data_IF_235335605810
#
_entry.id   IF_235335605810
#
_cell.length_a   1.000
_cell.length_b   1.000
_cell.length_c   1.000
_cell.angle_alpha   90.00
_cell.angle_beta   90.00
_cell.angle_gamma   90.00
#
_symmetry.space_group_name_H-M   'P 1'
#
loop_
_entity.id
_entity.type
_entity.pdbx_description
1 polymer ?
#
# COMPACT_ATOMS: atom_id res chain seq x y z
N UNK A 1 3.86 11.58 0.50
CA UNK A 1 4.10 10.30 -0.13
C UNK A 1 3.81 9.50 1.17
N UNK A 2 2.14 8.56 1.04
CA UNK A 2 2.45 7.58 2.22
C UNK A 2 2.49 6.67 2.14
N UNK A 3 2.05 5.23 2.94
CA UNK A 3 2.09 4.49 2.88
C UNK A 3 0.95 3.41 3.70
N UNK A 4 -0.26 2.65 3.39
CA UNK A 4 -0.81 1.78 4.05
C UNK A 4 -0.71 0.50 4.18
N UNK A 5 -0.39 -0.16 5.23
CA UNK A 5 -0.18 -1.37 5.47
C UNK A 5 -0.90 -2.21 6.25
N UNK A 6 -1.73 -2.76 5.45
CA UNK A 6 -2.44 -3.76 5.62
C UNK A 6 -2.20 -5.37 5.90
N UNK A 7 -2.20 -5.77 7.28
CA UNK A 7 -2.02 -7.44 7.69
C UNK A 7 -2.83 -7.85 8.37
N UNK A 8 -3.47 -9.01 7.55
CA UNK A 8 -4.25 -10.00 7.96
C UNK A 8 -4.10 -11.45 7.80
N UNK A 9 -5.15 -12.12 8.50
CA UNK A 9 -4.82 -13.36 9.01
C UNK A 9 -5.92 -14.39 7.39
N UNK A 10 -5.42 -14.51 6.53
CA UNK A 10 -6.82 -15.41 5.82
C UNK A 10 -7.48 -16.31 5.88
N UNK A 11 -8.85 -16.57 5.52
CA UNK A 11 -9.66 -16.64 5.73
C UNK A 11 -9.90 -17.64 4.50
N UNK A 12 -11.53 -18.37 4.34
CA UNK A 12 -12.05 -18.64 3.09
C UNK A 12 -12.33 -18.02 2.24
N UNK A 13 -11.66 -17.70 1.20
CA UNK A 13 -11.95 -17.09 -0.42
C UNK A 13 -12.97 -17.15 -1.24
N UNK A 14 -14.29 -16.97 -1.29
CA UNK A 14 -15.25 -17.25 -2.56
C UNK A 14 -15.62 -16.08 -3.83
N UNK A 15 -15.97 -16.49 -4.91
CA UNK A 15 -16.29 -15.57 -5.37
C UNK A 15 -16.72 -14.22 -5.67
N UNK A 16 -17.30 -13.68 -4.42
CA UNK A 16 -18.02 -12.72 -4.20
C UNK A 16 -16.84 -11.65 -3.44
N UNK A 17 -15.70 -12.76 -2.86
CA UNK A 17 -14.38 -11.88 -2.54
C UNK A 17 -13.56 -11.80 -3.60
N UNK A 18 -13.12 -12.85 -4.29
CA UNK A 18 -12.47 -12.40 -5.46
C UNK A 18 -13.06 -11.21 -6.29
N UNK A 19 -14.26 -10.90 -6.48
CA UNK A 19 -14.77 -9.77 -7.17
C UNK A 19 -14.80 -8.96 -6.83
N UNK A 20 -15.09 -7.94 -5.41
CA UNK A 20 -14.63 -7.11 -4.66
C UNK A 20 -13.48 -6.60 -4.22
N UNK A 21 -12.29 -7.58 -4.74
CA UNK A 21 -11.29 -7.77 -4.34
C UNK A 21 -10.65 -6.95 -5.57
N UNK A 22 -10.99 -7.80 -6.81
CA UNK A 22 -10.82 -7.16 -7.95
C UNK A 22 -11.21 -5.44 -8.69
N UNK A 23 -12.45 -5.22 -8.17
CA UNK A 23 -13.07 -3.85 -8.28
C UNK A 23 -12.23 -3.09 -7.18
N UNK A 24 -12.05 -3.14 -6.01
CA UNK A 24 -11.14 -2.65 -5.33
C UNK A 24 -9.53 -2.14 -5.71
N UNK A 25 -9.21 -3.29 -6.20
CA UNK A 25 -8.10 -2.96 -6.99
C UNK A 25 -7.63 -2.37 -8.17
N UNK A 26 -9.03 -2.13 -8.83
CA UNK A 26 -9.19 -1.38 -10.31
C UNK A 26 -9.13 0.21 -9.57
N UNK A 27 -10.07 0.09 -8.62
CA UNK A 27 -10.36 1.36 -8.16
C UNK A 27 -9.18 2.39 -7.55
N UNK A 28 -8.47 1.39 -6.51
CA UNK A 28 -6.96 1.86 -6.17
C UNK A 28 -5.86 2.41 -7.33
N UNK A 29 -5.73 1.43 -8.71
CA UNK A 29 -4.86 2.05 -9.65
C UNK A 29 -5.35 2.98 -10.30
N UNK A 30 -6.87 3.19 -10.06
CA UNK A 30 -7.78 4.37 -11.12
C UNK A 30 -7.32 5.63 -10.39
N UNK A 31 -7.24 5.56 -9.08
CA UNK A 31 -6.98 6.92 -7.97
C UNK A 31 -6.18 7.90 -8.37
N UNK A 32 -5.42 9.03 -9.06
CA UNK A 32 -4.36 10.01 -9.34
C UNK A 32 -3.75 9.99 -8.04
N UNK A 33 -2.10 9.23 -8.17
CA UNK A 33 -1.85 9.46 -6.37
C UNK A 33 -1.21 8.26 -6.04
N UNK A 34 -2.01 7.24 -6.77
CA UNK A 34 -1.30 5.61 -6.86
C UNK A 34 0.12 5.16 -7.26
N UNK A 35 0.36 4.72 -6.55
CA UNK A 35 2.55 4.85 -6.53
C UNK A 35 2.36 3.14 -6.80
N UNK A 36 1.57 2.21 -6.41
CA UNK A 36 1.65 0.81 -6.69
C UNK A 36 1.14 0.39 -5.36
N UNK A 37 1.49 -1.49 -5.09
CA UNK A 37 1.30 -2.31 -4.23
C UNK A 37 2.06 -2.94 -4.25
N UNK A 38 2.83 -3.98 -2.91
CA UNK A 38 3.27 -5.06 -2.74
C UNK A 38 2.79 -5.89 -1.79
N UNK A 39 2.80 -7.16 -1.58
CA UNK A 39 2.20 -8.08 -1.17
C UNK A 39 3.61 -9.45 -0.19
N UNK A 40 3.27 -9.54 0.89
CA UNK A 40 4.45 -10.59 1.48
C UNK A 40 3.36 -11.34 2.15
N UNK A 41 3.93 -12.89 2.62
CA UNK A 41 3.22 -13.81 3.42
C UNK A 41 4.34 -14.12 4.15
N UNK A 42 4.16 -14.12 5.70
CA UNK A 42 4.83 -14.99 6.82
C UNK A 42 4.46 -16.37 7.17
N UNK A 43 5.81 -17.26 6.72
CA UNK A 43 5.17 -18.52 6.70
C UNK A 43 5.20 -19.16 8.09
N UNK A 44 5.66 -18.15 9.10
CA UNK A 44 5.68 -18.61 10.11
C UNK A 44 4.58 -18.28 11.32
N UNK A 45 3.97 -17.53 10.44
CA UNK A 45 2.42 -16.71 11.18
C UNK A 45 1.42 -17.05 10.29
N UNK A 46 1.17 -17.39 9.40
CA UNK A 46 0.67 -17.64 8.04
C UNK A 46 -0.33 -16.11 7.52
N UNK A 47 0.43 -14.89 8.45
CA UNK A 47 -0.33 -13.39 8.02
C UNK A 47 0.49 -13.07 6.62
N UNK A 48 -0.66 -12.40 5.80
CA UNK A 48 -0.61 -11.69 4.20
C UNK A 48 -0.60 -9.94 5.22
N UNK A 49 1.44 -9.46 4.35
CA UNK A 49 0.73 -8.05 4.63
C UNK A 49 1.01 -7.72 2.97
N UNK A 50 0.10 -6.77 2.87
CA UNK A 50 -0.23 -5.76 1.56
C UNK A 50 0.21 -4.15 2.12
N UNK A 51 1.22 -3.82 1.32
CA UNK A 51 1.56 -2.57 1.02
C UNK A 51 1.52 -1.59 0.15
N UNK A 52 0.51 -0.81 0.47
CA UNK A 52 -0.38 0.45 -0.85
C UNK A 52 0.49 1.75 -0.84
N UNK A 53 1.39 2.12 -1.74
CA UNK A 53 2.01 3.36 -1.80
C UNK A 53 1.04 4.41 -2.54
N UNK A 54 1.04 5.87 -1.55
CA UNK A 54 0.46 7.11 -2.79
C UNK A 54 1.55 8.26 -2.19
N UNK A 55 0.74 8.85 -3.35
CA UNK A 55 1.53 10.64 -3.77
C UNK A 55 1.20 11.25 -2.03
N UNK A 56 -0.09 11.16 -1.81
CA UNK A 56 -0.90 12.10 -0.73
C UNK A 56 -1.57 11.14 0.38
N UNK A 57 -2.37 11.49 1.11
CA UNK A 57 -3.21 11.09 2.00
C UNK A 57 -4.42 11.55 1.64
N UNK A 58 -4.67 12.38 1.11
CA UNK A 58 -5.57 12.66 0.15
C UNK A 58 -6.38 11.53 -0.93
N UNK A 59 -5.30 11.20 -1.63
CA UNK A 59 -5.66 9.75 -2.51
C UNK A 59 -6.02 8.38 -1.82
N UNK A 60 -5.23 8.49 -0.87
CA UNK A 60 -5.53 7.37 0.02
C UNK A 60 -6.85 7.28 0.78
N UNK A 61 -7.04 8.63 1.09
CA UNK A 61 -8.63 8.78 1.51
C UNK A 61 -10.02 8.44 0.33
N UNK A 62 -9.57 8.58 -0.85
CA UNK A 62 -10.53 8.16 -2.01
C UNK A 62 -10.55 7.18 -1.39
N UNK A 63 -9.78 6.27 -1.15
CA UNK A 63 -9.55 4.37 -1.63
C UNK A 63 -10.48 4.60 -0.44
N UNK A 64 -10.11 5.15 0.58
CA UNK A 64 -10.99 4.49 2.34
C UNK A 64 -12.42 4.68 1.87
N UNK A 65 -12.52 5.66 1.49
CA UNK A 65 -14.15 6.58 1.34
C UNK A 65 -15.07 5.80 -0.21
N UNK A 66 -13.87 4.80 -0.88
CA UNK A 66 -14.61 4.61 -2.27
C UNK A 66 -16.18 3.37 -1.78
N UNK A 67 -17.02 3.55 -2.35
CA UNK A 67 -18.45 2.31 -1.92
C UNK A 67 -17.62 1.00 -1.96
N UNK A 68 -17.10 0.41 -2.92
CA UNK A 68 -16.46 -0.96 -2.83
C UNK A 68 -15.60 -0.77 -1.92
N UNK A 69 -14.76 -0.44 -1.54
CA UNK A 69 -13.83 -0.33 -0.07
C UNK A 69 -14.78 -0.40 1.54
N UNK A 70 -15.65 0.23 1.37
CA UNK A 70 -16.57 0.43 2.57
C UNK A 70 -17.52 -0.80 2.59
N UNK A 71 -17.64 -1.10 1.32
CA UNK A 71 -18.84 -2.28 1.71
C UNK A 71 -17.69 -3.88 1.87
N UNK A 72 -16.54 -3.89 1.21
CA UNK A 72 -15.50 -4.78 1.78
C UNK A 72 -15.52 -4.96 3.38
N UNK A 73 -14.89 -3.57 3.87
CA UNK A 73 -15.34 -3.57 5.36
C UNK A 73 -16.04 -4.04 6.33
N UNK A 74 -17.28 -4.05 5.68
CA UNK A 74 -18.05 -4.14 6.47
C UNK A 74 -18.80 -5.79 6.46
N UNK A 75 -18.02 -6.56 5.40
CA UNK A 75 -18.12 -8.09 5.30
C UNK A 75 -17.02 -8.77 5.55
N UNK A 76 -15.68 -8.23 5.68
CA UNK A 76 -14.53 -8.46 6.04
C UNK A 76 -13.85 -10.18 6.56
N UNK A 77 -15.22 -9.97 7.85
CA UNK A 77 -15.25 -10.92 8.70
C UNK A 77 -15.43 -12.52 8.15
N UNK A 78 -16.38 -12.81 7.10
CA UNK A 78 -16.68 -13.47 6.20
C UNK A 78 -15.25 -14.13 5.84
N UNK A 79 -14.30 -13.20 5.21
CA UNK A 79 -13.32 -13.93 4.42
C UNK A 79 -11.99 -13.78 5.25
N UNK A 80 -11.66 -12.89 6.03
CA UNK A 80 -10.46 -12.64 6.88
C UNK A 80 -10.75 -12.86 8.78
N UNK A 81 -10.16 -13.85 9.02
CA UNK A 81 -9.91 -13.90 10.61
C UNK A 81 -9.57 -12.45 11.27
N UNK A 82 -9.22 -12.12 10.74
CA UNK A 82 -8.39 -10.59 12.00
C UNK A 82 -7.96 -9.94 11.11
N UNK A 83 -7.21 -8.66 11.20
CA UNK A 83 -6.24 -7.32 10.54
C UNK A 83 -5.93 -6.56 11.01
N UNK A 84 -5.10 -5.76 10.76
CA UNK A 84 -4.91 -4.31 11.74
C UNK A 84 -4.53 -3.59 10.15
N UNK A 85 -4.29 -2.46 10.35
CA UNK A 85 -3.97 -1.56 9.28
C UNK A 85 -3.16 -0.23 9.98
N UNK A 86 -1.90 0.19 9.43
CA UNK A 86 -1.14 1.21 9.70
C UNK A 86 -0.71 2.24 8.67
N UNK A 87 -1.28 3.57 8.57
CA UNK A 87 -1.20 4.32 7.73
C UNK A 87 0.13 5.55 8.34
N UNK A 88 1.43 5.36 7.24
CA UNK A 88 2.81 5.79 7.71
C UNK A 88 2.79 7.51 6.59
N UNK A 89 3.25 7.63 7.34
CA UNK A 89 4.25 9.20 6.46
C UNK A 89 5.64 8.54 5.50
N UNK A 90 5.87 8.42 4.85
CA UNK A 90 7.00 7.81 3.85
C UNK A 90 8.16 9.40 3.83
N UNK A 91 8.94 9.25 4.69
CA UNK A 91 9.94 10.33 5.01
C UNK A 91 10.87 10.10 3.97
N UNK A 92 11.42 9.34 3.69
CA UNK A 92 12.52 8.67 2.23
C UNK A 92 12.06 7.03 2.08
N UNK A 93 13.03 7.52 0.83
CA UNK A 93 12.94 5.59 0.11
C UNK A 93 13.92 5.74 -0.45
N UNK A 94 14.62 4.72 -0.19
CA UNK A 94 16.36 4.52 -0.96
C UNK A 94 16.44 2.78 -1.36
N UNK A 95 16.68 2.65 -2.73
CA UNK A 95 17.12 1.13 -3.12
C UNK A 95 18.45 1.29 -3.99
N UNK A 96 19.50 0.14 -4.54
CA UNK A 96 20.18 -0.19 -5.22
C UNK A 96 19.79 -0.77 -6.39
N UNK A 97 18.09 -0.56 -7.07
CA UNK A 97 18.00 -1.07 -8.27
C UNK A 97 18.35 -2.44 -8.24
N UNK A 98 18.36 -3.29 -7.68
CA UNK A 98 18.78 -4.52 -7.55
C UNK A 98 17.23 -5.94 -7.72
N UNK A 99 16.12 -4.59 -7.26
CA UNK A 99 14.73 -5.05 -7.46
C UNK A 99 13.88 -4.25 -7.86
N UNK A 100 12.61 -4.45 -8.65
CA UNK A 100 11.39 -3.73 -8.87
C UNK A 100 10.82 -3.30 -7.43
N UNK A 101 10.84 -2.42 -7.02
CA UNK A 101 9.88 -1.53 -6.33
C UNK A 101 8.65 -0.51 -6.59
N UNK A 102 7.31 -0.24 -5.97
CA UNK A 102 6.90 0.22 -6.38
C UNK A 102 7.13 1.62 -6.13
N UNK A 103 7.58 1.78 -5.49
CA UNK A 103 9.00 3.56 -5.39
C UNK A 103 9.69 4.28 -5.52
N UNK A 104 10.12 3.03 -6.60
CA UNK A 104 11.56 3.12 -7.95
C UNK A 104 11.62 4.17 -8.36
N UNK A 105 10.85 4.63 -8.71
CA UNK A 105 10.35 6.08 -9.71
C UNK A 105 10.40 7.56 -8.58
N UNK A 106 9.79 7.39 -7.64
CA UNK A 106 9.68 8.38 -6.69
C UNK A 106 11.20 8.81 -5.50
N UNK A 107 11.71 7.66 -5.52
CA UNK A 107 13.17 8.17 -4.72
C UNK A 107 13.96 8.76 -5.54
N UNK A 108 14.04 8.61 -7.23
CA UNK A 108 15.03 9.76 -8.07
C UNK A 108 14.47 10.90 -7.95
N UNK A 109 12.70 11.28 -7.56
CA UNK A 109 12.98 12.61 -7.50
C UNK A 109 13.54 13.38 -6.18
N UNK A 110 13.74 12.51 -4.84
CA UNK A 110 14.09 13.53 -3.66
C UNK A 110 15.59 13.39 -3.24
N UNK A 111 16.15 12.18 -4.65
CA UNK A 111 17.79 12.66 -4.68
C UNK A 111 18.78 14.05 -5.07
N UNK A 112 17.66 14.56 -5.76
CA UNK A 112 18.14 16.11 -6.31
C UNK A 112 18.37 16.67 -5.22
N UNK A 113 17.51 16.93 -4.63
CA UNK A 113 17.56 18.19 -2.98
C UNK A 113 18.25 18.44 -2.18
N UNK A 114 19.66 17.49 -1.82
CA UNK A 114 20.12 17.73 -0.67
C UNK A 114 21.46 17.38 -1.07
N UNK A 115 22.18 17.99 -2.21
CA UNK A 115 23.91 18.28 -2.29
C UNK A 115 23.99 19.51 -0.85
N UNK A 116 24.28 19.03 0.12
CA UNK A 116 24.46 20.14 1.15
C UNK A 116 26.29 20.25 1.30
N UNK A 117 26.50 21.44 0.75
CA UNK A 117 27.73 21.99 0.53
C UNK A 117 28.55 21.60 1.87
N UNK A 118 29.88 20.50 1.74
CA UNK A 118 30.30 19.89 2.52
C UNK A 118 31.81 20.89 2.65
N UNK A 119 31.76 22.05 3.57
CA UNK A 119 32.84 22.82 4.44
C UNK A 119 33.29 21.99 5.51
N UNK A 120 34.40 21.37 4.82
CA UNK A 120 34.99 21.26 6.12
C UNK A 120 36.87 22.47 6.07
N UNK A 121 37.15 22.43 7.10
CA UNK A 121 38.37 23.38 7.69
C UNK A 121 39.51 23.40 6.67
#
# INVERSE_FOLDING_TARGET
MYSATFTFAPGNYDDAFHRLDAIIADVARGIPGYLGEEAWESPATGLVSTVYYWESLQALQQLMQHPAHLAAKQQQAQWIKGYHVVIAQVLRAHGDGGIAHPLSAAAGAAGAATEVPSHHP
#
